data_IF_486093960376
#
_entry.id   IF_486093960376
#
_cell.length_a   1.000
_cell.length_b   1.000
_cell.length_c   1.000
_cell.angle_alpha   90.00
_cell.angle_beta   90.00
_cell.angle_gamma   90.00
#
_symmetry.space_group_name_H-M   'P 1'
#
loop_
_entity.id
_entity.type
_entity.pdbx_description
1 polymer ?
#
# COMPACT_ATOMS: atom_id res chain seq x y z
N UNK A 1 7.22 1.83 -38.55
CA UNK A 1 7.77 2.12 -37.41
C UNK A 1 6.60 2.15 -36.14
N UNK A 2 7.02 0.98 -35.37
CA UNK A 2 5.80 0.72 -34.36
C UNK A 2 5.40 2.18 -33.57
N UNK A 3 4.38 2.92 -33.64
CA UNK A 3 4.06 3.89 -32.51
C UNK A 3 4.46 3.31 -30.88
N UNK A 4 5.32 3.52 -30.15
CA UNK A 4 5.19 3.06 -28.76
C UNK A 4 4.31 4.27 -28.14
N UNK A 5 3.10 3.72 -28.25
CA UNK A 5 2.47 4.28 -27.08
C UNK A 5 2.95 4.21 -25.76
N UNK A 6 3.15 5.62 -24.98
CA UNK A 6 3.87 5.88 -23.66
C UNK A 6 3.01 5.86 -22.84
N UNK A 7 0.93 5.88 -23.21
CA UNK A 7 0.13 5.90 -22.30
C UNK A 7 -0.17 4.38 -21.58
N UNK A 8 -0.73 4.46 -20.13
CA UNK A 8 -1.16 3.23 -19.93
C UNK A 8 -2.18 3.00 -20.27
N UNK A 9 -3.51 2.02 -19.66
CA UNK A 9 -4.89 1.72 -20.65
C UNK A 9 -5.63 2.92 -19.79
N UNK A 10 -5.26 3.01 -18.39
CA UNK A 10 -5.76 4.18 -17.49
C UNK A 10 -5.90 5.76 -17.86
N UNK A 11 -4.65 5.94 -18.81
CA UNK A 11 -4.09 7.29 -19.43
C UNK A 11 -5.11 7.39 -20.36
N UNK A 12 -5.36 6.49 -21.42
CA UNK A 12 -5.96 6.31 -22.33
C UNK A 12 -7.95 6.31 -22.01
N UNK A 13 -8.08 5.42 -20.94
CA UNK A 13 -9.46 5.55 -20.37
C UNK A 13 -10.02 7.36 -20.29
N UNK A 14 -9.60 8.04 -19.37
CA UNK A 14 -9.33 9.05 -18.65
C UNK A 14 -9.57 10.10 -19.71
N UNK A 15 -8.40 10.60 -21.19
CA UNK A 15 -8.57 10.55 -21.82
C UNK A 15 -9.93 11.09 -22.86
N UNK A 16 -9.92 9.63 -23.02
CA UNK A 16 -11.80 9.32 -23.75
C UNK A 16 -12.75 9.89 -23.39
N UNK A 17 -12.85 9.60 -21.53
CA UNK A 17 -13.99 9.90 -21.05
C UNK A 17 -13.85 11.82 -20.84
N UNK A 18 -12.52 12.10 -20.86
CA UNK A 18 -12.49 14.13 -20.90
C UNK A 18 -12.91 14.64 -22.37
N UNK A 19 -12.61 13.80 -23.72
CA UNK A 19 -13.41 14.04 -24.98
C UNK A 19 -14.75 13.91 -24.83
N UNK A 20 -15.16 13.03 -24.76
CA UNK A 20 -16.89 12.52 -24.38
C UNK A 20 -17.62 13.70 -23.66
N UNK A 21 -16.79 14.42 -22.70
CA UNK A 21 -17.73 15.22 -21.68
C UNK A 21 -18.39 14.78 -20.22
N UNK A 22 -17.43 13.99 -20.13
CA UNK A 22 -18.60 13.30 -19.00
C UNK A 22 -17.96 13.84 -17.56
N UNK A 23 -16.44 14.94 -17.42
CA UNK A 23 -16.00 15.99 -16.53
C UNK A 23 -17.00 17.15 -16.63
N UNK A 24 -17.38 17.21 -15.18
CA UNK A 24 -17.94 18.40 -15.20
C UNK A 24 -17.02 19.39 -14.40
N UNK A 25 -17.01 20.78 -14.69
CA UNK A 25 -16.12 22.17 -14.36
C UNK A 25 -16.51 22.61 -12.57
N UNK A 26 -16.02 22.25 -11.41
CA UNK A 26 -16.82 22.68 -10.66
C UNK A 26 -16.59 23.82 -10.03
N UNK A 27 -17.11 24.68 -9.53
CA UNK A 27 -16.97 26.00 -9.05
C UNK A 27 -16.00 26.37 -8.22
N UNK A 28 -15.37 26.94 -7.72
CA UNK A 28 -14.10 27.40 -7.14
C UNK A 28 -14.33 26.48 -5.49
N UNK A 29 -15.38 27.31 -5.04
CA UNK A 29 -15.82 27.11 -3.79
C UNK A 29 -15.98 25.63 -3.63
N UNK A 30 -16.63 24.74 -4.21
CA UNK A 30 -16.88 23.41 -4.48
C UNK A 30 -15.21 22.40 -4.81
N UNK A 31 -14.68 23.31 -5.42
CA UNK A 31 -13.49 22.72 -5.77
C UNK A 31 -12.25 22.87 -4.31
N UNK A 32 -12.48 23.76 -3.72
CA UNK A 32 -11.77 24.00 -2.41
C UNK A 32 -12.15 23.26 -1.11
N UNK A 33 -13.44 23.00 -1.27
CA UNK A 33 -14.24 21.73 -0.28
C UNK A 33 -14.03 20.74 -0.59
N UNK A 34 -14.45 20.05 -1.84
CA UNK A 34 -13.57 18.79 -1.91
C UNK A 34 -12.40 18.27 -1.96
N UNK A 35 -11.60 19.02 -2.32
CA UNK A 35 -10.03 19.30 -2.09
C UNK A 35 -9.17 19.26 -1.16
N UNK A 36 -10.09 20.08 -0.21
CA UNK A 36 -9.79 19.68 1.49
C UNK A 36 -10.44 18.46 2.09
N UNK A 37 -11.33 17.84 1.44
CA UNK A 37 -11.86 16.88 2.49
C UNK A 37 -10.78 15.84 1.49
N UNK A 38 -10.47 15.50 0.39
CA UNK A 38 -9.47 14.54 -0.21
C UNK A 38 -8.51 14.70 -0.08
N UNK A 39 -7.85 15.71 0.71
CA UNK A 39 -6.31 15.91 1.28
C UNK A 39 -6.56 15.40 2.82
N UNK A 40 -7.65 15.89 3.46
CA UNK A 40 -7.91 15.01 5.11
C UNK A 40 -8.01 13.57 4.68
N UNK A 41 -8.68 13.01 4.20
CA UNK A 41 -9.11 11.22 3.63
C UNK A 41 -7.66 10.93 3.44
N UNK A 42 -6.93 11.52 2.22
CA UNK A 42 -5.74 10.60 2.09
C UNK A 42 -4.46 11.18 2.97
N UNK A 43 -4.60 12.18 4.32
CA UNK A 43 -3.44 12.33 5.36
C UNK A 43 -3.88 11.25 6.30
N UNK A 44 -5.26 11.13 7.09
CA UNK A 44 -5.86 10.31 7.48
C UNK A 44 -5.78 8.78 7.31
N UNK A 45 -5.62 8.46 6.01
CA UNK A 45 -5.03 6.95 5.72
C UNK A 45 -3.42 6.87 6.05
N UNK A 46 -2.98 7.72 5.31
CA UNK A 46 -1.19 7.96 5.63
C UNK A 46 -0.91 7.90 7.03
N UNK A 47 -1.13 8.65 7.80
CA UNK A 47 -1.14 8.71 9.36
C UNK A 47 -2.07 7.38 9.33
N UNK A 48 -3.01 6.56 9.45
CA UNK A 48 -3.41 5.33 10.28
C UNK A 48 -1.95 4.16 9.25
N UNK A 49 -2.08 4.52 8.46
CA UNK A 49 -1.17 3.04 8.06
C UNK A 49 0.33 3.62 8.45
N UNK A 50 0.99 4.82 8.85
CA UNK A 50 2.07 4.72 8.96
C UNK A 50 2.40 4.66 10.51
N UNK A 51 1.29 4.67 11.70
CA UNK A 51 1.12 4.41 13.05
C UNK A 51 1.54 3.32 13.49
N UNK A 52 2.94 3.30 14.00
CA UNK A 52 3.86 1.82 14.18
C UNK A 52 3.43 1.80 15.95
N UNK A 53 2.98 0.76 16.55
CA UNK A 53 3.15 -0.10 17.48
C UNK A 53 4.46 -0.90 17.98
N UNK A 54 5.12 -0.24 18.64
CA UNK A 54 6.29 -1.98 19.27
C UNK A 54 5.98 -2.98 20.41
N UNK A 55 6.02 -3.94 19.90
CA UNK A 55 5.78 -5.21 21.16
C UNK A 55 6.83 -6.01 21.16
N UNK A 56 6.96 -6.39 22.91
CA UNK A 56 7.92 -7.32 23.15
C UNK A 56 7.37 -8.68 23.16
N UNK A 57 8.34 -9.65 22.30
CA UNK A 57 7.64 -10.98 22.45
C UNK A 57 9.06 -11.80 22.58
N UNK A 58 8.78 -12.63 23.81
CA UNK A 58 9.51 -13.53 24.37
C UNK A 58 9.59 -14.81 23.33
N UNK A 59 10.44 -15.42 22.92
CA UNK A 59 10.86 -16.36 22.12
C UNK A 59 11.93 -17.67 22.54
N UNK A 60 11.77 -18.85 21.99
CA UNK A 60 13.00 -19.65 22.75
C UNK A 60 14.13 -19.29 21.16
N UNK A 61 15.48 -19.72 22.24
CA UNK A 61 16.43 -19.57 21.39
C UNK A 61 17.02 -20.22 20.31
N UNK A 62 16.58 -21.40 20.13
CA UNK A 62 16.48 -22.43 19.07
C UNK A 62 15.45 -21.68 17.95
N UNK A 63 13.92 -21.46 18.44
CA UNK A 63 13.22 -20.17 17.15
C UNK A 63 13.68 -19.31 16.61
N UNK A 64 14.38 -18.31 17.59
CA UNK A 64 15.35 -17.01 16.74
C UNK A 64 16.10 -17.73 15.68
N UNK A 65 17.05 -18.34 15.66
CA UNK A 65 18.17 -19.41 15.42
C UNK A 65 17.60 -19.91 14.01
N UNK A 66 16.24 -20.39 13.90
CA UNK A 66 15.83 -21.17 12.94
C UNK A 66 15.15 -19.79 11.77
N UNK A 67 14.72 -18.66 12.96
CA UNK A 67 14.10 -17.79 11.95
C UNK A 67 15.36 -16.91 11.26
N UNK A 68 16.03 -16.77 11.80
CA UNK A 68 17.24 -16.18 11.58
C UNK A 68 17.80 -16.82 10.15
N UNK A 69 17.99 -18.27 10.51
CA UNK A 69 18.52 -19.30 8.83
C UNK A 69 17.48 -18.95 8.03
N UNK A 70 15.96 -19.04 8.01
CA UNK A 70 14.93 -18.67 6.85
C UNK A 70 14.93 -17.22 6.24
N UNK A 71 15.44 -16.38 7.39
CA UNK A 71 15.39 -14.89 6.88
C UNK A 71 16.61 -14.67 5.60
N UNK A 72 17.97 -15.63 6.00
CA UNK A 72 19.10 -15.64 5.30
C UNK A 72 18.94 -16.02 3.91
N UNK A 73 17.50 -16.84 3.65
CA UNK A 73 17.64 -17.46 2.90
C UNK A 73 16.35 -16.82 1.94
N UNK A 74 15.89 -16.00 2.49
CA UNK A 74 15.08 -14.89 1.51
C UNK A 74 15.80 -13.80 1.09
N UNK A 75 16.76 -13.94 1.70
CA UNK A 75 17.76 -12.50 1.63
C UNK A 75 17.41 -11.25 2.57
N UNK A 76 16.94 -11.85 3.29
CA UNK A 76 15.92 -10.44 3.90
C UNK A 76 16.68 -10.65 5.97
N UNK A 77 16.31 -9.33 6.16
CA UNK A 77 17.01 -9.21 7.66
C UNK A 77 15.54 -10.14 8.70
N UNK A 78 16.47 -10.88 9.51
CA UNK A 78 15.42 -12.02 10.30
C UNK A 78 14.45 -10.78 11.26
N UNK A 79 14.28 -9.51 11.90
CA UNK A 79 13.35 -8.78 11.69
C UNK A 79 12.30 -8.48 11.10
N UNK A 80 12.70 -8.20 9.63
CA UNK A 80 11.89 -7.58 8.42
C UNK A 80 11.07 -9.22 8.27
N UNK A 81 11.93 -10.04 8.12
CA UNK A 81 10.82 -11.21 8.20
C UNK A 81 9.79 -11.75 9.12
N UNK A 82 9.80 -11.66 10.39
CA UNK A 82 9.53 -11.37 11.49
C UNK A 82 7.61 -10.56 11.25
N UNK A 83 8.16 -9.52 10.96
CA UNK A 83 7.19 -8.65 10.51
C UNK A 83 6.27 -8.93 9.34
N UNK A 84 6.81 -9.15 8.14
CA UNK A 84 6.01 -9.85 7.27
C UNK A 84 5.52 -11.13 7.42
N UNK A 85 5.48 -12.50 7.71
CA UNK A 85 5.10 -13.37 8.35
C UNK A 85 3.97 -12.45 9.28
N UNK A 86 4.12 -11.76 10.00
CA UNK A 86 3.03 -11.52 11.06
C UNK A 86 2.42 -10.75 10.25
N UNK A 87 2.30 -9.54 8.98
CA UNK A 87 1.62 -9.07 8.04
C UNK A 87 0.64 -10.17 7.04
N UNK A 88 1.24 -11.38 6.90
CA UNK A 88 0.80 -12.14 6.37
C UNK A 88 -0.06 -12.70 6.70
N UNK A 89 -0.08 -13.33 8.17
CA UNK A 89 -1.04 -13.30 8.86
C UNK A 89 -1.82 -12.71 9.23
N UNK A 90 -2.20 -11.50 9.59
CA UNK A 90 -3.51 -10.33 9.55
C UNK A 90 -3.93 -10.57 8.37
N UNK A 91 -3.38 -10.22 6.95
CA UNK A 91 -4.07 -10.15 5.88
C UNK A 91 -4.79 -11.54 5.47
N UNK A 92 -4.75 -12.51 6.42
CA UNK A 92 -5.51 -13.43 5.75
C UNK A 92 -4.77 -14.73 4.63
N UNK A 93 -3.86 -14.49 4.56
CA UNK A 93 -2.94 -14.86 2.90
C UNK A 93 -2.01 -16.13 3.66
N UNK A 94 -2.02 -16.25 4.84
CA UNK A 94 -1.59 -17.70 5.25
C UNK A 94 -2.86 -17.68 6.60
N UNK A 95 -3.64 -18.58 5.84
CA UNK A 95 -4.88 -19.64 6.83
C UNK A 95 -3.91 -20.85 7.36
N UNK A 96 -3.81 -20.01 8.72
CA UNK A 96 -3.73 -21.58 9.94
C UNK A 96 -4.93 -21.99 10.22
N UNK A 97 -5.78 -22.86 9.72
CA UNK A 97 -7.25 -23.66 10.18
C UNK A 97 -6.84 -24.63 11.12
#
# INVERSE_FOLDING_TARGET
MKKISIETATELKNLKDFEQGHYVELEKNEFDELNKSLKEAATNTITKLSKKKSISIRLLEDDINRLKAIAMNEGMPYQTYISYILHKVTTGRINTH
#
